data_IF_642057253627
#
_entry.id   IF_642057253627
#
_cell.length_a   1.000
_cell.length_b   1.000
_cell.length_c   1.000
_cell.angle_alpha   90.00
_cell.angle_beta   90.00
_cell.angle_gamma   90.00
#
_symmetry.space_group_name_H-M   'P 1'
#
loop_
_entity.id
_entity.type
_entity.pdbx_description
1 polymer ?
#
# COMPACT_ATOMS: atom_id res chain seq x y z
N UNK A 1 10.90 21.40 -13.95
CA UNK A 1 9.70 21.63 -14.17
C UNK A 1 9.23 21.78 -12.09
N UNK A 2 8.85 22.73 -11.82
CA UNK A 2 8.26 23.20 -10.95
C UNK A 2 6.86 22.97 -10.63
N UNK A 3 6.11 21.54 -9.89
CA UNK A 3 4.54 21.56 -10.22
C UNK A 3 4.35 22.58 -8.81
N UNK A 4 3.25 23.00 -9.44
CA UNK A 4 2.34 23.53 -7.91
C UNK A 4 1.07 22.81 -8.12
N UNK A 5 0.90 22.77 -7.00
CA UNK A 5 -0.65 21.56 -6.66
C UNK A 5 -1.26 22.29 -5.95
N UNK A 6 -2.50 22.64 -6.51
CA UNK A 6 -3.92 23.58 -5.55
C UNK A 6 -4.76 22.39 -5.36
N UNK A 7 -5.35 22.09 -3.69
CA UNK A 7 -5.90 21.23 -3.19
C UNK A 7 -6.77 21.68 -2.71
N UNK A 8 -8.30 21.15 -2.35
CA UNK A 8 -9.30 21.75 -1.37
C UNK A 8 -8.63 21.52 0.05
N UNK A 9 -8.65 21.77 1.16
CA UNK A 9 -7.91 22.04 2.79
C UNK A 9 -9.30 20.88 3.29
N UNK A 10 -9.21 19.37 2.37
CA UNK A 10 -9.91 18.49 3.32
C UNK A 10 -8.75 17.61 3.66
N UNK A 11 -8.78 17.33 5.05
CA UNK A 11 -7.88 16.65 5.91
C UNK A 11 -7.94 14.89 4.71
N UNK A 12 -7.67 14.74 4.23
CA UNK A 12 -7.27 13.85 3.22
C UNK A 12 -5.93 12.83 3.23
N UNK A 13 -5.89 12.45 3.33
CA UNK A 13 -4.49 11.12 3.25
C UNK A 13 -5.00 9.81 2.26
N UNK A 14 -3.08 9.26 2.00
CA UNK A 14 -3.52 7.83 1.55
C UNK A 14 -3.80 7.15 2.47
N UNK A 15 -4.13 6.95 3.65
CA UNK A 15 -4.51 6.13 4.66
C UNK A 15 -6.04 6.66 4.92
N UNK A 16 -6.32 7.99 4.91
CA UNK A 16 -8.00 7.40 4.73
C UNK A 16 -7.92 6.83 3.73
N UNK A 17 -7.94 7.44 2.27
CA UNK A 17 -8.30 6.42 1.06
C UNK A 17 -8.32 5.38 1.38
N UNK A 18 -7.37 4.71 1.56
CA UNK A 18 -7.28 2.86 2.11
C UNK A 18 -7.99 2.78 3.18
N UNK A 19 -8.31 2.88 4.03
CA UNK A 19 -9.49 2.84 5.54
C UNK A 19 -10.97 2.77 4.46
N UNK A 20 -11.09 4.13 3.56
CA UNK A 20 -12.42 3.86 2.82
C UNK A 20 -12.53 3.03 2.14
N UNK A 21 -11.72 2.82 1.34
CA UNK A 21 -11.89 1.65 0.78
C UNK A 21 -12.34 0.64 0.90
N UNK A 22 -11.85 0.11 2.26
CA UNK A 22 -11.37 -1.26 2.85
C UNK A 22 -13.21 -1.37 3.30
N UNK A 23 -13.45 0.05 4.15
CA UNK A 23 -15.01 -0.12 4.67
C UNK A 23 -16.27 0.18 3.74
N UNK A 24 -15.78 0.82 2.33
CA UNK A 24 -16.94 1.02 1.24
C UNK A 24 -16.87 -0.45 0.44
N UNK A 25 -16.20 -1.38 0.50
CA UNK A 25 -16.46 -2.60 -0.18
C UNK A 25 -16.79 -3.41 0.75
N UNK A 26 -16.97 -3.17 1.99
CA UNK A 26 -17.22 -4.36 3.48
C UNK A 26 -15.25 -5.35 3.86
N UNK A 27 -14.95 -4.41 3.42
CA UNK A 27 -13.62 -5.64 3.58
C UNK A 27 -13.08 -5.32 5.06
N UNK A 28 -13.34 -4.61 5.60
CA UNK A 28 -12.86 -3.92 6.66
C UNK A 28 -12.89 -4.94 7.81
N UNK A 29 -13.71 -6.59 7.85
CA UNK A 29 -13.52 -7.30 8.78
C UNK A 29 -13.29 -8.71 8.03
N UNK A 30 -12.41 -9.12 7.27
CA UNK A 30 -12.75 -10.12 6.35
C UNK A 30 -11.86 -10.96 6.30
N UNK A 31 -11.38 -11.97 7.09
CA UNK A 31 -10.38 -13.13 7.19
C UNK A 31 -9.44 -13.12 5.59
N UNK A 32 -10.57 -13.56 4.96
CA UNK A 32 -9.98 -14.13 3.84
C UNK A 32 -9.52 -13.21 2.86
N UNK A 33 -9.33 -11.92 3.04
CA UNK A 33 -9.06 -10.84 2.58
C UNK A 33 -7.74 -10.50 3.03
N UNK A 34 -6.42 -10.01 2.12
CA UNK A 34 -5.16 -9.14 2.69
C UNK A 34 -4.97 -8.25 1.91
N UNK A 35 -5.03 -7.13 2.71
CA UNK A 35 -4.60 -5.75 1.85
C UNK A 35 -3.18 -5.46 1.76
N UNK A 36 -3.02 -4.79 0.37
CA UNK A 36 -1.30 -5.40 0.05
C UNK A 36 -1.61 -3.47 -0.43
N UNK A 37 -0.57 -2.91 0.25
CA UNK A 37 -0.03 -1.21 -0.14
C UNK A 37 1.09 -0.97 -0.65
N UNK A 38 1.04 -1.01 -2.03
CA UNK A 38 2.41 -0.62 -2.70
C UNK A 38 3.04 1.02 -3.00
N UNK A 39 3.87 1.70 -2.44
CA UNK A 39 4.04 3.09 -2.63
C UNK A 39 6.14 3.66 -2.82
N UNK A 40 6.34 4.40 -2.75
CA UNK A 40 7.80 5.15 -3.45
C UNK A 40 8.09 5.75 -2.13
N UNK A 41 7.23 6.61 -1.75
CA UNK A 41 7.25 7.96 -1.63
C UNK A 41 6.93 8.17 -0.11
N UNK A 42 6.85 9.40 0.62
CA UNK A 42 6.44 9.80 1.75
C UNK A 42 5.24 10.02 2.21
N UNK A 43 4.41 10.46 1.32
CA UNK A 43 2.85 9.97 1.36
C UNK A 43 2.39 9.23 1.62
N UNK A 44 3.05 7.60 1.05
CA UNK A 44 2.42 6.79 1.08
C UNK A 44 2.72 5.88 2.84
N UNK A 45 3.54 6.47 3.58
CA UNK A 45 3.71 6.35 5.10
C UNK A 45 2.25 6.45 5.95
N UNK A 46 1.51 7.33 5.69
CA UNK A 46 0.16 7.29 6.14
C UNK A 46 -0.67 5.75 6.02
N UNK A 47 -0.53 5.02 4.59
CA UNK A 47 -1.25 4.00 4.09
C UNK A 47 -0.60 2.77 4.68
N UNK A 48 1.07 2.73 4.80
CA UNK A 48 1.21 1.96 5.87
C UNK A 48 1.31 2.14 6.94
N UNK A 49 1.08 2.96 7.71
CA UNK A 49 0.97 3.05 9.37
C UNK A 49 -0.89 2.48 9.11
N UNK A 50 -1.49 3.11 8.63
CA UNK A 50 -2.79 2.08 8.45
C UNK A 50 -2.98 0.83 8.51
N UNK A 51 -2.45 0.14 7.42
CA UNK A 51 -2.01 -1.07 7.79
C UNK A 51 -1.41 -2.17 8.67
N UNK A 52 -0.52 -1.41 8.69
CA UNK A 52 0.19 -1.97 10.29
C UNK A 52 -0.29 -2.20 11.40
N UNK A 53 -0.55 -0.32 12.04
CA UNK A 53 -1.28 -0.39 13.53
C UNK A 53 -3.24 -0.53 13.39
N UNK A 54 -3.64 0.04 12.15
CA UNK A 54 -5.10 -0.59 12.34
C UNK A 54 -5.71 -1.54 12.55
N UNK A 55 -7.23 -1.52 12.43
CA UNK A 55 -7.80 -2.89 12.63
C UNK A 55 -8.12 -3.65 11.69
N UNK A 56 -7.20 -3.67 10.22
CA UNK A 56 -7.03 -4.52 9.11
C UNK A 56 -5.83 -4.77 9.00
N UNK A 57 -5.32 -5.76 9.34
CA UNK A 57 -4.07 -5.92 9.57
C UNK A 57 -3.57 -6.12 7.91
N UNK A 58 -2.85 -5.34 7.24
CA UNK A 58 -2.71 -5.56 5.52
C UNK A 58 -0.57 -5.62 6.21
N UNK A 59 -0.19 -5.73 4.53
CA UNK A 59 1.00 -5.18 4.56
C UNK A 59 1.35 -3.92 3.29
N UNK A 60 1.96 -3.06 3.98
CA UNK A 60 2.83 -2.09 3.16
C UNK A 60 4.23 -2.77 2.31
N UNK A 61 4.53 -2.47 1.50
CA UNK A 61 5.64 -2.44 0.99
C UNK A 61 6.26 -0.63 0.49
N UNK A 62 7.42 -0.79 0.37
CA UNK A 62 8.08 0.57 0.12
C UNK A 62 9.09 -0.20 -0.88
N UNK A 63 8.72 1.06 -2.07
CA UNK A 63 9.81 0.94 -3.66
C UNK A 63 10.88 2.03 -3.27
N UNK A 64 11.65 1.71 -3.03
CA UNK A 64 12.96 2.40 -2.34
C UNK A 64 14.70 1.55 -3.24
N UNK A 65 15.10 2.34 -4.04
CA UNK A 65 16.96 1.62 -4.19
C UNK A 65 17.66 1.64 -2.85
N UNK A 66 17.13 2.74 -2.20
CA UNK A 66 17.76 2.82 -1.01
C UNK A 66 17.44 2.27 0.50
N UNK A 67 18.28 2.35 1.40
CA UNK A 67 17.33 2.06 2.70
C UNK A 67 16.28 3.49 3.23
N UNK A 68 15.24 3.62 3.69
CA UNK A 68 14.70 4.64 4.39
C UNK A 68 13.68 4.16 5.51
N UNK A 69 14.11 4.98 6.81
CA UNK A 69 12.99 4.80 7.50
C UNK A 69 11.52 4.65 7.17
N UNK A 70 10.65 3.78 7.39
CA UNK A 70 9.44 3.42 6.93
C UNK A 70 8.03 2.47 7.61
N UNK A 71 7.12 2.88 7.70
CA UNK A 71 6.20 1.84 8.31
C UNK A 71 6.09 0.89 7.40
N UNK A 72 6.20 0.28 6.23
CA UNK A 72 6.55 -0.28 5.49
C UNK A 72 6.71 -1.93 6.25
N UNK A 73 6.12 -2.89 5.95
CA UNK A 73 6.83 -4.30 6.36
C UNK A 73 7.90 -5.03 5.90
N UNK A 74 7.91 -4.38 4.12
CA UNK A 74 8.51 -5.02 3.05
C UNK A 74 9.07 -3.71 2.01
N UNK A 75 10.01 -4.41 1.55
CA UNK A 75 10.94 -3.26 0.50
C UNK A 75 11.16 -4.12 -0.81
N UNK A 76 10.64 -3.24 -2.15
CA UNK A 76 11.38 -3.35 -3.19
C UNK A 76 12.20 -2.51 -3.43
N UNK A 77 13.63 -2.93 -4.67
CA UNK A 77 14.32 -2.20 -5.22
C UNK A 77 13.67 -1.11 -5.73
N UNK A 78 12.83 -1.15 -7.25
CA UNK A 78 12.58 -0.59 -7.89
C UNK A 78 11.07 -1.13 -8.25
N UNK A 79 10.68 -0.37 -9.61
CA UNK A 79 9.53 -0.69 -10.49
C UNK A 79 9.30 -2.24 -11.01
N UNK A 80 10.67 -2.45 -11.63
CA UNK A 80 10.86 -4.22 -12.25
C UNK A 80 10.50 -5.20 -11.12
N UNK A 81 10.60 -4.75 -10.18
CA UNK A 81 10.91 -5.45 -8.67
C UNK A 81 9.19 -5.58 -8.36
N UNK A 82 8.52 -4.44 -8.60
CA UNK A 82 6.91 -4.51 -8.47
C UNK A 82 6.60 -5.86 -9.48
N UNK A 83 6.58 -5.36 -11.00
CA UNK A 83 6.12 -6.30 -11.29
C UNK A 83 6.79 -7.76 -11.43
N UNK A 84 7.64 -7.88 -11.13
CA UNK A 84 7.93 -9.35 -10.85
C UNK A 84 7.31 -9.84 -9.28
N UNK A 85 7.39 -9.48 -8.73
CA UNK A 85 6.07 -9.47 -7.28
C UNK A 85 4.39 -9.37 -8.08
N UNK A 86 4.19 -8.54 -8.24
CA UNK A 86 2.80 -8.75 -8.98
C UNK A 86 2.85 -10.18 -9.78
N UNK A 87 3.79 -10.69 -10.49
CA UNK A 87 3.57 -11.91 -11.75
C UNK A 87 3.94 -13.30 -10.81
N UNK A 88 4.33 -13.06 -9.61
CA UNK A 88 4.85 -14.19 -8.74
C UNK A 88 3.42 -14.16 -7.63
N UNK A 89 2.41 -13.43 -7.70
CA UNK A 89 1.12 -13.24 -6.86
C UNK A 89 0.13 -14.12 -8.06
N UNK A 90 0.09 -13.78 -9.60
CA UNK A 90 -1.11 -14.39 -10.92
C UNK A 90 -0.20 -15.49 -10.74
N UNK A 91 1.20 -16.34 -10.64
CA UNK A 91 1.55 -17.51 -10.92
C UNK A 91 1.07 -18.51 -9.28
N UNK A 92 1.14 -18.22 -8.08
CA UNK A 92 1.19 -18.58 -7.17
C UNK A 92 -0.60 -18.75 -6.86
N UNK A 93 -1.31 -17.65 -7.07
CA UNK A 93 -3.41 -18.19 -7.35
C UNK A 93 -3.37 -18.97 -8.67
N UNK A 94 -2.73 -19.02 -9.58
CA UNK A 94 -3.04 -20.02 -10.75
C UNK A 94 -2.54 -21.66 -10.13
N UNK A 95 -1.26 -21.19 -9.06
CA UNK A 95 -1.19 -22.88 -8.77
C UNK A 95 -1.68 -23.25 -7.38
N UNK A 96 -3.03 -22.62 -7.22
CA UNK A 96 -4.22 -22.78 -6.15
C UNK A 96 -5.67 -23.37 -6.80
N UNK A 97 -5.36 -23.51 -7.96
CA UNK A 97 -6.72 -24.02 -8.91
C UNK A 97 -6.31 -25.17 -9.20
#
# INVERSE_FOLDING_TARGET
>A
MRVLEIRPVIDWDKGKAVTFLLESLGLNNCDDVLPIYVGDDRTDEDAFKVLRDGPNHGYGVLVSAVPKDTNAFYSLRDPSEVMEFLKSLVTWKRSMV
#
